data_IF_612878531127
#
_entry.id   IF_612878531127
#
_cell.length_a   1.000
_cell.length_b   1.000
_cell.length_c   1.000
_cell.angle_alpha   90.00
_cell.angle_beta   90.00
_cell.angle_gamma   90.00
#
_symmetry.space_group_name_H-M   'P 1'
#
loop_
_entity.id
_entity.type
_entity.pdbx_description
1 polymer ?
#
# COMPACT_ATOMS: atom_id res chain seq x y z
N UNK A 1 -21.26 -4.96 12.06
CA UNK A 1 -19.87 -4.59 12.07
C UNK A 1 -20.44 -5.00 14.13
N UNK A 2 -19.03 -6.53 13.93
CA UNK A 2 -18.80 -6.77 15.01
C UNK A 2 -17.04 -6.16 15.00
N UNK A 3 -16.85 -5.02 16.39
CA UNK A 3 -15.62 -5.37 16.56
C UNK A 3 -14.86 -6.31 17.01
N UNK A 4 -13.24 -6.77 16.68
CA UNK A 4 -12.93 -8.07 17.41
C UNK A 4 -11.51 -7.29 17.66
N UNK A 5 -11.16 -6.27 18.54
CA UNK A 5 -9.81 -5.92 19.18
C UNK A 5 -8.66 -5.50 18.02
N UNK A 6 -9.18 -5.20 16.69
CA UNK A 6 -8.18 -5.21 15.46
C UNK A 6 -8.27 -4.02 15.26
N UNK A 7 -7.66 -3.02 14.05
CA UNK A 7 -7.50 -1.57 14.02
C UNK A 7 -8.21 -2.02 12.44
N UNK A 8 -7.99 -0.82 11.67
CA UNK A 8 -9.15 -1.56 10.17
C UNK A 8 -8.40 -2.10 9.30
N UNK A 9 -8.69 -3.02 8.30
CA UNK A 9 -7.57 -3.75 7.79
C UNK A 9 -6.61 -2.86 6.59
N UNK A 10 -5.80 -3.36 6.60
CA UNK A 10 -4.71 -2.41 5.85
C UNK A 10 -5.25 -2.48 4.27
N UNK A 11 -4.75 -1.15 3.20
CA UNK A 11 -5.48 -1.04 2.07
C UNK A 11 -4.73 -1.90 0.99
N UNK A 12 -4.53 -3.32 1.31
CA UNK A 12 -3.80 -4.18 0.19
C UNK A 12 -3.99 -4.28 -1.13
N UNK A 13 -3.39 -4.42 -1.97
CA UNK A 13 -3.46 -4.56 -3.33
C UNK A 13 -4.31 -5.78 -3.63
N UNK A 14 -3.30 -6.94 -3.29
CA UNK A 14 -3.65 -8.60 -3.18
C UNK A 14 -4.07 -8.83 -1.77
N UNK A 15 -5.14 -9.95 -1.87
CA UNK A 15 -5.45 -10.45 -0.42
C UNK A 15 -5.33 -11.73 -0.51
N UNK A 16 -4.63 -12.79 0.01
CA UNK A 16 -5.10 -14.11 0.47
C UNK A 16 -5.90 -14.77 1.79
N UNK A 17 -6.48 -15.64 1.58
CA UNK A 17 -6.89 -16.63 2.02
C UNK A 17 -5.88 -17.46 2.57
N UNK A 18 -5.94 -18.05 4.13
CA UNK A 18 -5.25 -19.49 4.82
C UNK A 18 -5.78 -21.19 3.73
N UNK A 19 -4.53 -21.83 3.74
CA UNK A 19 -5.30 -22.83 3.21
C UNK A 19 -5.89 -23.61 3.73
N UNK A 20 -7.02 -23.85 4.87
CA UNK A 20 -8.02 -23.68 5.36
C UNK A 20 -9.00 -23.17 5.33
N UNK A 21 -8.85 -21.65 4.51
CA UNK A 21 -9.88 -20.83 4.48
C UNK A 21 -11.38 -21.44 4.35
N UNK A 22 -12.40 -21.12 5.40
CA UNK A 22 -13.92 -21.47 5.33
C UNK A 22 -14.68 -20.20 4.31
N UNK A 23 -14.75 -20.79 3.48
CA UNK A 23 -15.64 -19.45 2.67
C UNK A 23 -16.95 -18.58 3.69
N UNK A 24 -16.82 -17.31 3.57
CA UNK A 24 -18.10 -16.40 4.57
C UNK A 24 -17.24 -16.06 5.93
N UNK A 25 -16.49 -17.39 6.28
CA UNK A 25 -15.59 -17.59 7.88
C UNK A 25 -14.24 -16.88 8.07
N UNK A 26 -13.69 -17.22 7.51
CA UNK A 26 -12.24 -16.61 6.93
C UNK A 26 -12.10 -15.39 6.26
N UNK A 27 -11.45 -14.43 7.47
CA UNK A 27 -11.37 -12.96 6.92
C UNK A 27 -10.01 -13.12 5.70
N UNK A 28 -9.65 -12.51 5.00
CA UNK A 28 -8.98 -12.28 3.62
C UNK A 28 -7.78 -11.48 4.80
N UNK A 29 -6.27 -11.86 4.32
CA UNK A 29 -5.21 -11.62 4.87
C UNK A 29 -4.40 -10.07 3.99
N UNK A 30 -3.93 -9.00 4.50
CA UNK A 30 -3.73 -9.03 5.73
C UNK A 30 -5.17 -8.41 6.49
N UNK A 31 -5.36 -8.66 7.89
CA UNK A 31 -5.97 -8.49 8.60
C UNK A 31 -5.33 -6.98 9.50
N UNK A 32 -6.30 -6.18 10.16
CA UNK A 32 -5.78 -4.84 10.72
C UNK A 32 -4.91 -5.42 12.00
N UNK A 33 -3.92 -4.87 12.26
CA UNK A 33 -3.38 -5.51 13.60
C UNK A 33 -4.05 -5.20 14.84
N UNK A 34 -3.88 -5.95 15.87
CA UNK A 34 -4.63 -6.15 17.01
C UNK A 34 -4.06 -4.97 17.81
N UNK A 35 -4.95 -4.51 18.89
CA UNK A 35 -4.87 -3.19 19.71
C UNK A 35 -4.29 -3.57 20.97
N UNK A 36 -3.20 -3.07 21.52
CA UNK A 36 -2.61 -3.18 21.92
C UNK A 36 -3.83 -2.98 23.61
N UNK A 37 -2.70 -3.84 25.13
CA UNK A 37 -4.01 -3.83 26.27
C UNK A 37 -4.00 -2.34 26.75
N UNK A 38 -5.14 -1.70 26.98
CA UNK A 38 -5.58 -0.76 27.16
C UNK A 38 -7.11 -0.01 27.59
N UNK A 39 -7.53 1.30 27.55
CA UNK A 39 -8.77 1.92 27.91
C UNK A 39 -9.51 2.11 26.31
N UNK A 40 -10.87 1.11 26.36
CA UNK A 40 -11.29 1.56 24.94
C UNK A 40 -12.72 1.89 25.02
N UNK A 41 -13.02 2.87 24.35
CA UNK A 41 -14.49 3.36 24.54
C UNK A 41 -15.31 2.76 22.92
N UNK A 42 -16.12 1.89 23.58
CA UNK A 42 -17.11 1.56 22.27
C UNK A 42 -18.18 2.12 21.80
N UNK A 43 -18.26 2.72 20.88
CA UNK A 43 -19.81 3.42 20.57
C UNK A 43 -20.68 2.70 19.56
N UNK A 44 -22.01 2.10 19.66
CA UNK A 44 -22.98 1.86 19.20
C UNK A 44 -23.90 2.59 18.76
N UNK A 45 -23.96 2.91 17.53
CA UNK A 45 -25.26 3.43 17.03
C UNK A 45 -26.14 2.77 16.00
N UNK A 46 -27.69 2.95 16.73
CA UNK A 46 -28.90 2.54 16.63
C UNK A 46 -29.59 3.42 16.07
N UNK A 47 -29.94 3.92 14.75
CA UNK A 47 -30.64 5.44 14.27
C UNK A 47 -30.42 6.22 14.66
N UNK A 48 -30.92 7.15 14.75
CA UNK A 48 -30.70 8.44 15.60
C UNK A 48 -29.70 8.01 17.48
N UNK A 49 -29.78 7.07 17.95
CA UNK A 49 -29.09 7.03 19.55
C UNK A 49 -27.52 6.26 19.10
N UNK A 50 -26.92 6.82 20.37
CA UNK A 50 -25.48 6.58 20.70
C UNK A 50 -25.46 5.89 21.82
N UNK A 51 -25.13 4.96 21.91
CA UNK A 51 -24.89 4.05 23.24
C UNK A 51 -23.17 4.06 23.69
N UNK A 52 -22.81 4.48 24.46
CA UNK A 52 -21.27 4.14 24.69
C UNK A 52 -20.53 3.19 25.88
N UNK A 53 -19.85 2.62 25.98
CA UNK A 53 -19.53 1.81 26.87
C UNK A 53 -18.07 1.37 27.04
N UNK A 54 -17.21 1.70 27.80
CA UNK A 54 -15.64 1.83 28.47
C UNK A 54 -15.46 0.28 28.37
N UNK A 55 -14.62 0.18 28.05
CA UNK A 55 -13.88 -1.57 28.44
C UNK A 55 -12.34 -2.05 28.44
N UNK A 56 -11.64 -2.62 29.24
CA UNK A 56 -10.07 -2.45 29.67
C UNK A 56 -9.73 -4.13 28.72
N UNK A 57 -9.46 -3.67 27.63
CA UNK A 57 -8.31 -4.63 26.71
C UNK A 57 -6.63 -5.10 27.92
N UNK A 58 -6.77 -6.37 28.21
CA UNK A 58 -5.20 -7.22 29.06
C UNK A 58 -5.03 -7.63 28.25
N UNK A 59 -3.24 -8.26 28.37
CA UNK A 59 -2.60 -8.85 27.86
C UNK A 59 -3.09 -10.43 28.00
N UNK A 60 -2.38 -11.15 27.00
CA UNK A 60 -3.20 -12.53 26.94
C UNK A 60 -1.83 -13.10 28.11
N UNK A 61 -2.61 -13.72 29.07
CA UNK A 61 -2.00 -14.62 30.81
C UNK A 61 -0.75 -15.58 30.02
N UNK A 62 -1.00 -16.28 28.86
CA UNK A 62 -0.44 -17.14 28.16
C UNK A 62 0.88 -16.66 27.23
N UNK A 63 1.21 -15.10 26.99
CA UNK A 63 1.57 -14.48 26.24
C UNK A 63 3.12 -13.93 27.67
N UNK A 64 4.38 -14.20 27.48
CA UNK A 64 5.38 -13.83 28.18
C UNK A 64 5.78 -12.54 27.38
N UNK A 65 5.29 -12.03 26.47
CA UNK A 65 5.55 -10.54 26.23
C UNK A 65 4.48 -9.63 27.08
N UNK A 66 5.44 -8.62 27.54
CA UNK A 66 5.10 -7.24 28.30
C UNK A 66 4.32 -6.54 27.46
N UNK A 67 2.91 -5.58 28.36
CA UNK A 67 2.56 -4.48 27.49
C UNK A 67 3.17 -3.69 26.53
N UNK A 68 4.14 -3.51 27.10
CA UNK A 68 4.95 -2.55 26.53
C UNK A 68 6.02 -2.96 25.15
N UNK A 69 6.29 -4.45 24.80
CA UNK A 69 6.23 -4.81 23.63
C UNK A 69 5.59 -4.99 23.23
N UNK A 70 4.41 -5.23 23.39
CA UNK A 70 2.94 -5.39 22.52
C UNK A 70 2.42 -4.33 21.77
N UNK A 71 2.81 -3.28 22.37
CA UNK A 71 3.09 -1.67 21.92
C UNK A 71 3.76 -1.52 21.08
N UNK A 72 5.06 -1.63 21.25
CA UNK A 72 5.86 -1.49 20.63
C UNK A 72 5.93 -2.31 18.96
N UNK A 73 5.66 -3.23 18.92
CA UNK A 73 4.96 -4.31 18.02
C UNK A 73 3.56 -3.71 16.85
N UNK A 74 2.62 -3.19 17.99
CA UNK A 74 1.65 -2.54 17.36
C UNK A 74 2.45 -1.05 16.24
N UNK A 75 3.01 -0.27 16.96
CA UNK A 75 3.70 0.83 16.31
C UNK A 75 4.24 0.32 15.32
N UNK A 76 5.20 -0.65 14.92
CA UNK A 76 5.80 -0.54 13.83
C UNK A 76 4.55 -1.26 12.80
N UNK A 77 3.47 -2.36 13.21
CA UNK A 77 2.92 -2.20 12.40
C UNK A 77 1.56 -1.26 11.62
N UNK A 78 1.32 -0.43 12.85
CA UNK A 78 0.70 0.87 11.86
C UNK A 78 1.47 1.62 11.11
N UNK A 79 3.06 1.60 11.16
CA UNK A 79 4.23 2.37 10.05
C UNK A 79 3.75 1.27 8.69
N UNK A 80 4.00 0.23 9.16
CA UNK A 80 3.98 -0.50 7.71
C UNK A 80 2.23 -0.60 7.14
N UNK A 81 1.38 -0.23 7.98
CA UNK A 81 0.05 -0.03 7.49
C UNK A 81 0.20 1.41 7.03
N UNK A 82 0.07 2.03 7.70
CA UNK A 82 0.65 3.33 6.63
C UNK A 82 1.37 2.91 5.24
N UNK A 83 2.19 2.68 5.09
CA UNK A 83 2.56 2.52 4.13
C UNK A 83 2.27 1.24 3.11
N UNK A 84 1.60 0.74 2.94
CA UNK A 84 0.78 0.31 2.76
C UNK A 84 -0.36 0.78 1.95
N UNK A 85 -0.79 1.98 2.97
CA UNK A 85 -1.96 2.90 2.51
C UNK A 85 -1.47 3.42 1.18
N UNK A 86 -0.49 4.13 1.65
CA UNK A 86 0.03 5.33 0.79
C UNK A 86 0.78 4.44 -0.53
N UNK A 87 1.11 3.37 -0.58
CA UNK A 87 1.42 2.45 -1.94
C UNK A 87 0.55 2.28 -2.41
N UNK A 88 -0.62 1.77 -1.76
CA UNK A 88 -2.27 2.11 -2.33
C UNK A 88 -2.66 3.01 -3.06
N UNK A 89 -2.58 4.13 -2.66
CA UNK A 89 -2.96 5.39 -2.79
C UNK A 89 -1.91 5.94 -4.29
N UNK A 90 -1.03 5.47 -4.47
CA UNK A 90 -0.22 5.72 -5.81
C UNK A 90 -0.15 4.78 -6.37
N UNK A 91 -0.91 3.65 -6.45
CA UNK A 91 -1.24 2.66 -7.18
C UNK A 91 -2.42 2.81 -8.02
N UNK A 92 -3.47 3.82 -7.21
CA UNK A 92 -4.64 4.14 -7.94
C UNK A 92 -4.64 5.53 -8.94
N UNK A 93 -3.75 6.28 -8.45
CA UNK A 93 -3.10 7.46 -9.19
C UNK A 93 -2.88 7.02 -10.49
N UNK A 94 -1.56 6.14 -10.20
CA UNK A 94 -1.21 5.82 -11.80
C UNK A 94 -2.07 5.20 -12.53
N UNK A 95 -3.44 4.26 -12.20
CA UNK A 95 -4.06 3.36 -12.39
C UNK A 95 -5.00 4.41 -13.64
N UNK A 96 -5.38 5.61 -12.84
CA UNK A 96 -6.23 6.59 -13.25
C UNK A 96 -5.64 7.40 -14.03
N UNK A 97 -4.09 7.99 -14.28
CA UNK A 97 -3.65 8.60 -15.46
C UNK A 97 -3.30 7.58 -16.88
N UNK A 98 -3.31 6.46 -16.10
CA UNK A 98 -2.96 4.99 -17.56
C UNK A 98 -4.39 5.20 -17.77
N UNK A 99 -5.34 5.19 -17.50
CA UNK A 99 -7.14 5.49 -17.51
C UNK A 99 -7.27 6.19 -18.76
N UNK A 100 -6.93 7.74 -18.01
CA UNK A 100 -6.74 8.65 -19.31
C UNK A 100 -5.78 8.83 -20.71
N UNK A 101 -4.74 8.18 -20.50
CA UNK A 101 -3.94 8.11 -21.40
C UNK A 101 -4.80 7.33 -22.66
N UNK A 102 -4.68 5.69 -22.07
CA UNK A 102 -5.73 5.47 -22.78
C UNK A 102 -6.92 5.86 -23.55
N UNK A 103 -8.42 6.44 -22.63
CA UNK A 103 -9.06 7.39 -23.16
C UNK A 103 -8.69 8.19 -24.37
N UNK A 104 -8.00 9.18 -24.14
CA UNK A 104 -7.60 10.07 -24.83
C UNK A 104 -7.19 9.92 -26.19
N UNK A 105 -5.97 8.56 -26.19
CA UNK A 105 -5.59 7.80 -27.71
C UNK A 105 -6.48 7.03 -28.14
N UNK A 106 -7.45 6.48 -27.61
CA UNK A 106 -8.55 5.37 -28.25
C UNK A 106 -9.40 6.02 -29.66
N UNK A 107 -8.90 7.15 -30.21
CA UNK A 107 -9.15 7.47 -31.80
C UNK A 107 -8.48 7.43 -32.61
N UNK A 108 -8.53 7.65 -33.48
CA UNK A 108 -7.06 7.70 -34.80
C UNK A 108 -6.28 9.11 -34.64
N UNK A 109 -4.86 8.95 -34.28
CA UNK A 109 -4.38 10.20 -33.99
C UNK A 109 -2.99 10.33 -35.11
N UNK A 110 -2.39 11.16 -34.80
CA UNK A 110 -0.94 11.05 -35.21
C UNK A 110 0.02 10.46 -34.61
N UNK A 111 0.70 9.57 -35.69
CA UNK A 111 1.92 8.57 -35.31
C UNK A 111 2.49 9.31 -34.12
N UNK A 112 2.89 10.64 -34.07
CA UNK A 112 3.80 11.05 -33.10
C UNK A 112 3.23 10.82 -31.36
N UNK A 113 1.70 11.08 -31.32
CA UNK A 113 0.93 11.00 -30.43
C UNK A 113 1.00 9.91 -30.01
N UNK A 114 0.64 8.96 -30.49
CA UNK A 114 0.68 7.29 -29.99
C UNK A 114 2.18 6.64 -30.16
N UNK A 115 2.84 7.19 -29.79
CA UNK A 115 4.43 6.89 -29.62
C UNK A 115 4.62 7.65 -28.30
N UNK A 116 4.25 8.94 -28.15
CA UNK A 116 4.43 9.22 -27.01
C UNK A 116 3.63 8.86 -26.20
N UNK A 117 2.28 8.74 -25.93
CA UNK A 117 1.43 8.15 -24.96
C UNK A 117 1.89 6.40 -24.94
N UNK A 118 2.61 5.88 -25.72
CA UNK A 118 2.87 4.89 -25.07
C UNK A 118 4.32 4.62 -24.28
N UNK A 119 5.08 5.62 -24.74
CA UNK A 119 6.38 5.83 -23.91
C UNK A 119 6.19 6.19 -22.53
N UNK A 120 4.89 7.17 -22.47
CA UNK A 120 4.44 7.81 -20.89
C UNK A 120 3.38 6.57 -20.50
N UNK A 121 2.89 5.77 -20.95
CA UNK A 121 2.65 4.39 -20.61
C UNK A 121 3.46 3.44 -19.90
N UNK A 122 4.30 3.46 -20.29
CA UNK A 122 5.30 2.52 -20.19
C UNK A 122 5.90 2.58 -18.64
N UNK A 123 6.26 3.92 -18.66
CA UNK A 123 6.79 5.05 -17.54
C UNK A 123 5.64 4.61 -16.14
N UNK A 124 4.21 4.78 -16.72
CA UNK A 124 3.19 5.05 -15.79
C UNK A 124 3.46 3.26 -15.47
N UNK A 125 3.31 2.41 -16.20
CA UNK A 125 3.39 0.72 -15.83
C UNK A 125 4.65 0.66 -14.90
N UNK A 126 5.84 0.97 -15.28
CA UNK A 126 6.70 0.90 -14.35
C UNK A 126 7.04 1.13 -12.85
N UNK A 127 6.29 2.38 -13.12
CA UNK A 127 6.00 3.14 -11.27
C UNK A 127 4.62 2.61 -10.73
N UNK A 128 3.67 2.41 -11.35
CA UNK A 128 2.65 1.37 -10.97
C UNK A 128 2.77 0.05 -10.70
N UNK A 129 3.45 -0.38 -11.77
CA UNK A 129 3.40 -2.25 -11.06
C UNK A 129 2.38 -2.68 -11.62
N UNK A 130 2.62 -4.31 -11.94
CA UNK A 130 1.79 -5.31 -12.22
C UNK A 130 0.93 -5.95 -11.13
N UNK A 131 -0.29 -5.66 -10.09
CA UNK A 131 -1.03 -6.64 -9.36
C UNK A 131 -1.21 -8.46 -9.65
N UNK A 132 -1.65 -8.50 -10.82
CA UNK A 132 -1.94 -9.93 -11.40
C UNK A 132 -0.54 -10.81 -11.23
N UNK A 133 0.85 -9.95 -11.73
CA UNK A 133 2.32 -10.62 -11.31
C UNK A 133 2.50 -10.82 -9.95
N UNK A 134 1.71 -10.01 -9.22
CA UNK A 134 1.93 -10.04 -7.40
C UNK A 134 0.93 -11.34 -7.05
N UNK A 135 0.11 -12.18 -7.75
CA UNK A 135 -0.54 -13.21 -7.14
C UNK A 135 0.26 -14.59 -7.23
N UNK A 136 0.65 -14.44 -8.51
CA UNK A 136 1.77 -15.37 -8.24
C UNK A 136 2.73 -15.70 -7.22
N UNK A 137 2.46 -16.57 -6.66
CA UNK A 137 3.67 -16.88 -5.71
C UNK A 137 5.24 -17.62 -6.20
N UNK A 138 5.70 -16.67 -6.70
CA UNK A 138 6.52 -16.79 -8.11
C UNK A 138 8.07 -16.12 -8.28
N UNK A 139 8.18 -15.13 -7.16
CA UNK A 139 9.35 -14.38 -7.01
C UNK A 139 10.51 -15.62 -6.27
N UNK A 140 11.13 -16.11 -7.48
CA UNK A 140 11.71 -17.67 -6.83
C UNK A 140 13.05 -16.73 -5.89
N UNK A 141 13.66 -17.49 -4.99
CA UNK A 141 14.94 -17.85 -4.40
C UNK A 141 16.18 -17.98 -4.99
N UNK A 142 16.28 -17.83 -6.47
CA UNK A 142 17.01 -18.17 -7.64
C UNK A 142 17.00 -16.79 -8.78
N UNK A 143 17.87 -16.29 -8.93
CA UNK A 143 17.91 -14.86 -9.67
C UNK A 143 19.00 -14.30 -9.10
N UNK A 144 20.12 -14.23 -9.49
CA UNK A 144 21.50 -13.18 -9.32
C UNK A 144 21.53 -11.79 -10.33
N UNK A 145 20.17 -11.48 -10.67
CA UNK A 145 20.25 -10.11 -11.67
C UNK A 145 19.51 -9.03 -11.05
N UNK A 146 19.67 -8.17 -11.75
CA UNK A 146 20.25 -6.67 -10.96
C UNK A 146 18.38 -6.51 -10.36
N UNK A 147 17.90 -6.02 -8.81
CA UNK A 147 16.73 -5.94 -8.27
C UNK A 147 15.85 -4.87 -9.44
N UNK A 148 14.99 -5.74 -10.11
CA UNK A 148 13.63 -4.22 -10.84
C UNK A 148 13.74 -2.83 -9.40
N UNK A 149 13.38 -1.61 -10.01
CA UNK A 149 13.28 -0.52 -9.15
C UNK A 149 12.03 -0.56 -8.93
N UNK A 150 11.60 -0.45 -7.59
CA UNK A 150 10.41 -0.31 -6.60
C UNK A 150 9.57 0.80 -7.60
N UNK A 151 7.98 -0.38 -7.67
CA UNK A 151 6.99 0.01 -7.83
C UNK A 151 5.57 0.10 -6.34
N UNK A 152 4.92 0.93 -6.93
CA UNK A 152 3.94 1.10 -6.10
C UNK A 152 3.40 -0.60 -5.30
N UNK A 153 2.83 -1.14 -6.48
CA UNK A 153 2.52 -3.01 -6.28
C UNK A 153 3.87 -3.89 -5.49
N UNK A 154 4.85 -3.50 -6.25
CA UNK A 154 6.22 -4.18 -5.31
C UNK A 154 6.20 -3.87 -3.88
N UNK A 155 6.38 -2.41 -3.81
CA UNK A 155 6.26 -2.04 -2.29
C UNK A 155 5.36 -2.31 -1.47
N UNK A 156 3.75 -2.44 -1.95
CA UNK A 156 2.39 -2.82 -1.14
C UNK A 156 2.85 -4.57 -0.48
N UNK A 157 3.09 -4.91 -2.05
CA UNK A 157 3.31 -6.53 -1.61
C UNK A 157 4.14 -6.77 -0.39
N UNK A 158 5.24 -6.27 -0.31
CA UNK A 158 6.56 -6.46 0.70
C UNK A 158 6.02 -5.94 1.89
N UNK A 159 5.45 -4.46 2.05
CA UNK A 159 5.01 -3.88 3.36
C UNK A 159 3.80 -5.23 4.02
N UNK A 160 3.16 -5.90 2.96
CA UNK A 160 1.79 -6.74 3.25
C UNK A 160 2.67 -7.77 3.58
N UNK A 161 3.74 -8.34 3.45
CA UNK A 161 4.24 -9.33 3.83
C UNK A 161 4.81 -9.30 5.41
N UNK A 162 5.27 -8.13 5.38
CA UNK A 162 5.94 -7.88 6.83
C UNK A 162 5.02 -7.87 7.84
N UNK A 163 4.06 -7.45 7.77
CA UNK A 163 2.55 -7.48 8.61
C UNK A 163 2.04 -8.88 8.90
N UNK A 164 2.29 -9.43 7.77
CA UNK A 164 1.73 -10.75 8.41
C UNK A 164 2.56 -11.45 9.16
N UNK A 165 3.85 -11.37 8.84
CA UNK A 165 5.03 -11.60 9.72
C UNK A 165 4.83 -10.96 11.45
N UNK A 166 4.63 -10.03 11.41
CA UNK A 166 4.65 -9.12 12.47
C UNK A 166 3.78 -9.72 13.26
N UNK A 167 2.33 -10.46 12.67
CA UNK A 167 0.93 -10.86 13.33
C UNK A 167 1.47 -12.46 14.01
N UNK A 168 2.36 -13.04 14.24
CA UNK A 168 2.40 -14.59 14.18
C UNK A 168 2.60 -14.65 15.63
N UNK A 169 3.15 -13.14 16.54
CA UNK A 169 2.82 -13.40 18.35
C UNK A 169 3.03 -12.34 18.89
N UNK A 170 2.90 -12.55 20.48
CA UNK A 170 3.45 -11.13 20.61
C UNK A 170 4.75 -11.34 21.06
N UNK A 171 5.47 -10.16 20.55
CA UNK A 171 6.61 -9.96 20.94
C UNK A 171 7.36 -8.50 20.59
N UNK A 172 8.07 -7.75 21.61
CA UNK A 172 9.07 -6.70 20.89
C UNK A 172 9.83 -7.00 19.29
N UNK A 173 9.55 -5.99 18.56
CA UNK A 173 9.91 -6.41 17.21
C UNK A 173 11.62 -6.58 17.06
N UNK A 174 12.04 -7.50 16.41
CA UNK A 174 13.42 -7.51 16.20
C UNK A 174 14.17 -6.28 15.62
N UNK A 175 15.84 -6.59 15.83
CA UNK A 175 16.36 -4.99 14.75
C UNK A 175 16.03 -6.02 13.35
N UNK A 176 16.12 -6.92 13.32
CA UNK A 176 15.57 -7.23 11.47
C UNK A 176 14.46 -7.09 11.17
N UNK A 177 13.57 -7.06 11.96
CA UNK A 177 12.14 -6.55 11.58
C UNK A 177 12.36 -5.13 11.22
N UNK A 178 12.89 -4.36 12.19
CA UNK A 178 12.47 -2.62 11.73
C UNK A 178 13.74 -2.85 11.06
N UNK A 179 14.88 -3.12 10.35
CA UNK A 179 15.64 -3.39 9.50
C UNK A 179 14.21 -2.77 8.49
N UNK A 180 14.26 -4.13 7.97
CA UNK A 180 13.39 -4.80 6.99
C UNK A 180 11.96 -3.29 6.71
N UNK A 181 11.30 -3.13 7.97
CA UNK A 181 10.34 -2.24 7.55
C UNK A 181 11.47 -0.63 6.97
N UNK A 182 12.01 -0.32 7.50
CA UNK A 182 13.14 0.72 7.18
C UNK A 182 13.60 0.67 5.60
N UNK A 183 13.58 -0.58 5.36
CA UNK A 183 13.90 -0.37 3.53
C UNK A 183 12.84 -0.82 2.92
N UNK A 184 11.40 -1.32 3.27
CA UNK A 184 10.38 -1.19 2.20
C UNK A 184 10.01 0.32 2.57
N UNK A 185 10.12 1.43 3.67
CA UNK A 185 9.98 2.92 3.74
C UNK A 185 10.78 3.25 2.56
N UNK A 186 12.00 2.99 2.30
CA UNK A 186 12.61 3.56 1.48
C UNK A 186 12.54 3.61 0.07
N UNK A 187 11.91 2.20 -0.06
CA UNK A 187 11.41 1.63 -1.70
C UNK A 187 10.44 2.68 -2.07
N UNK A 188 9.75 3.20 -0.96
CA UNK A 188 8.29 3.84 -1.09
C UNK A 188 8.75 5.24 -1.07
N UNK A 189 9.53 5.55 -0.72
CA UNK A 189 10.14 7.07 -0.93
C UNK A 189 10.71 7.26 -2.25
N UNK A 190 11.51 6.12 -2.72
CA UNK A 190 12.07 6.25 -4.14
C UNK A 190 10.36 6.21 -5.15
N UNK A 191 9.77 5.03 -4.82
CA UNK A 191 8.81 5.23 -5.85
C UNK A 191 7.55 6.88 -5.98
N UNK A 192 7.60 7.05 -4.73
CA UNK A 192 6.62 8.00 -4.19
C UNK A 192 8.30 9.64 -5.14
N UNK A 193 8.95 9.73 -4.69
CA UNK A 193 9.99 10.68 -5.59
C UNK A 193 9.83 10.40 -7.40
N UNK A 194 9.94 9.34 -7.45
CA UNK A 194 9.32 8.98 -9.08
C UNK A 194 8.57 9.39 -9.44
N UNK A 195 7.18 8.96 -8.74
CA UNK A 195 6.07 9.78 -8.96
C UNK A 195 5.72 10.69 -9.11
N UNK A 196 6.18 12.13 -8.29
CA UNK A 196 6.21 13.10 -8.53
C UNK A 196 7.04 13.33 -9.25
N UNK A 197 8.02 13.23 -9.78
CA UNK A 197 8.99 13.74 -10.88
C UNK A 197 8.13 13.49 -12.00
N UNK A 198 7.24 12.39 -12.42
CA UNK A 198 6.62 11.90 -13.93
C UNK A 198 5.13 12.88 -13.97
N UNK A 199 4.71 13.36 -12.47
CA UNK A 199 3.70 13.78 -12.36
C UNK A 199 3.91 15.56 -12.49
N UNK A 200 5.25 16.09 -12.70
CA UNK A 200 5.51 17.11 -12.62
C UNK A 200 6.29 17.30 -14.19
N UNK A 201 7.63 16.77 -14.51
CA UNK A 201 8.08 17.33 -15.87
C UNK A 201 7.44 15.76 -16.76
N UNK A 202 7.44 14.75 -16.74
CA UNK A 202 7.10 14.15 -17.69
C UNK A 202 5.65 14.04 -18.57
N UNK A 203 4.84 14.48 -17.11
CA UNK A 203 3.64 14.83 -17.76
C UNK A 203 3.86 15.96 -18.59
N UNK A 204 4.37 16.90 -18.05
CA UNK A 204 4.71 18.31 -19.11
C UNK A 204 5.29 18.19 -20.22
N UNK A 205 6.31 17.00 -20.33
CA UNK A 205 6.70 17.10 -21.62
C UNK A 205 5.58 16.01 -22.57
N UNK A 206 4.95 14.96 -21.86
CA UNK A 206 3.89 14.65 -22.76
C UNK A 206 2.42 15.45 -23.26
N UNK A 207 1.99 16.25 -22.48
CA UNK A 207 0.92 17.55 -22.63
C UNK A 207 2.00 18.20 -23.51
N UNK A 208 3.04 19.12 -24.12
CA UNK A 208 3.61 19.42 -25.08
C UNK A 208 3.09 18.75 -26.43
N UNK A 209 3.40 17.60 -26.11
CA UNK A 209 3.53 16.67 -27.78
C UNK A 209 2.07 16.71 -27.91
N UNK A 210 0.61 16.74 -26.71
CA UNK A 210 -0.77 16.69 -26.94
C UNK A 210 -1.27 17.83 -27.18
N UNK A 211 -0.66 19.15 -27.07
CA UNK A 211 -1.04 20.55 -27.23
C UNK A 211 -0.12 20.66 -28.78
N UNK A 212 0.72 20.26 -29.18
CA UNK A 212 1.47 21.01 -30.87
C UNK A 212 0.60 19.59 -31.67
N UNK A 213 -0.73 18.72 -31.41
CA UNK A 213 -1.15 18.12 -31.75
C UNK A 213 -2.70 18.67 -32.32
N UNK A 214 -2.77 19.61 -31.67
CA UNK A 214 -4.22 20.34 -30.69
C UNK A 214 -5.06 19.31 -30.05
N UNK A 215 -4.28 18.68 -29.40
CA UNK A 215 -5.32 17.81 -28.52
C UNK A 215 -5.59 18.31 -26.95
N UNK A 216 -6.30 17.97 -25.68
CA UNK A 216 -6.53 18.96 -24.34
C UNK A 216 -4.96 18.35 -23.91
N UNK A 217 -4.58 19.33 -22.92
CA UNK A 217 -3.72 18.27 -21.84
C UNK A 217 -3.96 17.51 -21.22
N UNK A 218 -3.78 16.22 -20.07
CA UNK A 218 -4.05 15.75 -19.29
C UNK A 218 -3.18 16.68 -18.09
N UNK A 219 -4.49 16.81 -16.35
CA UNK A 219 -4.10 16.77 -15.54
C UNK A 219 -3.56 15.95 -14.31
N UNK A 220 -2.42 16.06 -13.59
CA UNK A 220 -2.18 15.57 -12.87
C UNK A 220 -3.08 15.00 -11.54
N UNK A 221 -3.02 13.54 -11.68
CA UNK A 221 -3.97 12.83 -10.65
C UNK A 221 -3.78 13.10 -9.24
N UNK A 222 -5.09 13.30 -8.52
CA UNK A 222 -4.84 13.47 -7.26
C UNK A 222 -4.25 14.07 -6.40
N UNK A 223 -4.16 14.06 -5.01
CA UNK A 223 -3.45 14.66 -3.93
C UNK A 223 -2.08 14.70 -3.92
N UNK A 224 -1.01 15.30 -3.80
CA UNK A 224 0.10 15.01 -4.08
C UNK A 224 0.24 13.80 -3.02
N UNK A 225 1.61 12.89 -3.38
CA UNK A 225 2.00 12.01 -2.46
C UNK A 225 2.73 12.63 -1.70
N UNK A 226 3.65 12.70 -0.34
CA UNK A 226 4.39 12.94 0.31
C UNK A 226 5.34 12.03 0.89
N UNK A 227 6.79 12.03 0.04
CA UNK A 227 7.61 11.01 0.60
C UNK A 227 7.90 10.96 2.07
N UNK A 228 7.58 9.16 2.75
CA UNK A 228 7.52 9.18 4.29
C UNK A 228 8.86 9.37 4.94
N UNK A 229 8.95 9.34 6.15
CA UNK A 229 9.94 9.62 7.21
C UNK A 229 10.19 8.01 7.32
N UNK A 230 11.55 7.66 7.01
CA UNK A 230 12.06 6.84 7.03
C UNK A 230 12.95 6.28 8.62
N UNK A 231 12.54 6.43 9.48
CA UNK A 231 12.91 6.10 10.37
C UNK A 231 13.00 5.06 11.48
N UNK A 232 13.64 4.40 12.43
CA UNK A 232 13.84 3.50 13.19
C UNK A 232 12.06 3.52 14.35
N UNK A 233 11.89 2.86 15.10
CA UNK A 233 10.96 3.05 16.11
C UNK A 233 12.08 2.92 17.47
#
# INVERSE_FOLDING_TARGET
MNWDLRAEAPAALTHTFEINANPGQTPPSPEGPLVPPGLYTLKLIVGAKAYTQTLTVVNDPRSPARAADVRTQYDLQMKIVAGIRQSWDGYHQVAALRAAVAADTASALPAAVIAAARAFDSTLAQVGGDPEGARGGGGGFFGGGAQPAPSFVSVNANLVRQINTLENGDLAPTPAMQAAYVSGCKDLQTVVTTWTGINGAALAAFNAVLTQNNLKPLAATGRALVAPVCARS
#
